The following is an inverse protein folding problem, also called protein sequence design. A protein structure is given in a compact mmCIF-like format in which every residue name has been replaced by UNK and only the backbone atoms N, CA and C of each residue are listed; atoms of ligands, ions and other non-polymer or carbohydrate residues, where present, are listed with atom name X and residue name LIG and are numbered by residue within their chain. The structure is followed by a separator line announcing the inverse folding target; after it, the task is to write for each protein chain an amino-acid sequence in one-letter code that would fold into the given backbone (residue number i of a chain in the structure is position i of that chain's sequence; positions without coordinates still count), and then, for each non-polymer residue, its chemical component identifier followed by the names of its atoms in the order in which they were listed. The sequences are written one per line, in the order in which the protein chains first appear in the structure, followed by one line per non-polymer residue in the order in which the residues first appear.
data_IF_515331465820
#
_entry.id   IF_515331465820
#
_cell.length_a   1.000
_cell.length_b   1.000
_cell.length_c   1.000
_cell.angle_alpha   90.00
_cell.angle_beta   90.00
_cell.angle_gamma   90.00
#
_symmetry.space_group_name_H-M   'P 1'
#
loop_
_entity.id
_entity.type
_entity.pdbx_description
1 polymer ?
#
# COMPACT_ATOMS: atom_id res chain seq x y z
N UNK A 1 5.62 -13.23 22.35
CA UNK A 1 5.20 -13.30 21.31
C UNK A 1 6.24 -14.34 20.73
N UNK A 2 5.40 -15.40 19.68
CA UNK A 2 6.10 -16.06 18.86
C UNK A 2 6.87 -15.38 17.40
N UNK A 3 5.55 -14.26 16.56
CA UNK A 3 5.50 -13.70 15.59
C UNK A 3 6.68 -12.34 15.67
N UNK A 4 8.24 -12.75 16.39
CA UNK A 4 9.37 -11.48 16.66
C UNK A 4 9.17 -10.51 15.05
N UNK A 5 9.15 -11.58 14.24
CA UNK A 5 9.43 -10.87 12.71
C UNK A 5 8.31 -9.50 12.16
N UNK A 6 6.75 -9.50 12.69
CA UNK A 6 5.88 -9.10 12.09
C UNK A 6 5.89 -7.41 11.99
N UNK A 7 6.67 -6.53 13.52
CA UNK A 7 7.07 -5.26 13.32
C UNK A 7 7.66 -4.87 11.94
N UNK A 8 9.20 -5.78 11.76
CA UNK A 8 9.70 -5.47 10.78
C UNK A 8 9.08 -5.63 9.62
N UNK A 9 8.55 -6.71 9.17
CA UNK A 9 7.65 -7.13 8.42
C UNK A 9 6.42 -6.13 7.38
N UNK A 10 5.53 -5.73 8.35
CA UNK A 10 4.65 -4.53 8.37
C UNK A 10 5.26 -3.37 7.83
N UNK A 11 6.49 -2.58 9.04
CA UNK A 11 7.34 -1.34 8.43
C UNK A 11 7.72 -1.47 7.04
N UNK A 12 8.19 -2.82 6.76
CA UNK A 12 8.94 -2.26 5.30
C UNK A 12 7.67 -2.11 4.11
N UNK A 13 6.40 -2.49 4.28
CA UNK A 13 5.46 -2.49 3.53
C UNK A 13 5.22 -0.75 3.42
N UNK A 14 5.24 -0.60 1.63
CA UNK A 14 5.26 0.87 1.29
C UNK A 14 4.05 1.81 1.79
N UNK A 15 4.42 3.05 2.41
CA UNK A 15 3.63 4.02 3.12
C UNK A 15 2.45 3.57 4.18
N UNK A 16 3.47 1.97 5.32
CA UNK A 16 2.97 1.74 6.36
C UNK A 16 3.31 2.92 7.63
N UNK A 17 2.50 3.17 8.25
CA UNK A 17 2.97 3.99 9.41
C UNK A 17 2.69 3.25 10.82
N UNK A 18 3.37 3.69 12.20
CA UNK A 18 3.20 2.90 13.22
C UNK A 18 3.24 3.72 13.80
N UNK A 19 2.23 3.72 15.50
CA UNK A 19 2.16 4.19 17.04
C UNK A 19 1.53 3.37 17.73
N UNK A 20 1.67 4.39 18.82
CA UNK A 20 1.13 3.81 20.17
C UNK A 20 0.31 4.48 20.14
N UNK A 21 -1.32 3.38 20.74
CA UNK A 21 -2.52 4.26 20.73
C UNK A 21 -2.55 4.04 22.70
N UNK A 22 -1.91 4.58 23.44
CA UNK A 22 -1.82 4.80 25.19
C UNK A 22 -3.10 4.19 26.03
N UNK A 23 -4.26 4.62 25.12
CA UNK A 23 -5.87 4.48 25.55
C UNK A 23 -6.36 3.30 25.59
N UNK A 24 -5.95 2.60 24.28
CA UNK A 24 -6.08 0.97 24.24
C UNK A 24 -4.86 0.08 24.76
N UNK A 25 -3.81 0.77 24.94
CA UNK A 25 -2.48 0.08 25.18
C UNK A 25 -2.31 -0.76 23.70
N UNK A 26 -2.09 -0.46 22.36
CA UNK A 26 -1.78 -1.00 21.09
C UNK A 26 -1.03 -0.83 20.27
N UNK A 27 -0.27 -0.92 20.25
CA UNK A 27 0.77 -0.48 18.56
C UNK A 27 -0.01 -0.99 17.18
N UNK A 28 0.02 0.27 16.76
CA UNK A 28 -1.00 -0.13 15.22
C UNK A 28 -0.35 0.37 14.00
N UNK A 29 -0.87 -0.59 12.89
CA UNK A 29 -0.09 -0.21 11.72
C UNK A 29 -0.80 0.11 11.09
N UNK A 30 -0.92 1.11 10.23
CA UNK A 30 -1.60 2.10 9.64
C UNK A 30 -1.17 2.38 8.31
N UNK A 31 -2.32 2.46 6.96
CA UNK A 31 -2.10 2.76 5.84
C UNK A 31 -3.19 4.24 5.19
N UNK A 32 -2.76 4.86 4.96
CA UNK A 32 -3.53 6.57 4.80
C UNK A 32 -4.29 6.96 5.96
N UNK A 33 -3.36 6.73 7.38
CA UNK A 33 -4.31 6.88 8.25
C UNK A 33 -5.46 6.28 8.84
N UNK A 34 -5.34 4.50 7.93
CA UNK A 34 -6.75 3.86 8.65
C UNK A 34 -5.57 2.33 9.05
N UNK A 35 -5.87 2.11 10.44
CA UNK A 35 -5.67 0.46 10.92
C UNK A 35 -5.99 -0.26 9.87
N UNK A 36 -5.07 -1.33 9.71
CA UNK A 36 -5.50 -2.49 9.38
C UNK A 36 -4.85 -3.88 10.08
N UNK A 37 -3.24 -3.55 10.88
CA UNK A 37 -3.67 -4.40 11.60
C UNK A 37 -3.06 -3.48 12.93
N UNK A 38 -2.95 -4.63 14.12
CA UNK A 38 -2.33 -4.24 15.77
C UNK A 38 -1.85 -5.09 16.75
N UNK A 39 -0.78 -4.42 17.42
CA UNK A 39 -0.65 -5.82 18.55
C UNK A 39 -1.12 -4.87 19.36
N UNK A 40 -1.88 -6.15 20.33
CA UNK A 40 -3.01 -5.50 21.31
C UNK A 40 -2.32 -6.07 22.17
N UNK A 41 -2.54 -5.25 23.48
CA UNK A 41 -1.68 -5.84 25.18
C UNK A 41 -2.48 -5.79 26.18
N UNK A 42 -2.23 -6.54 27.14
CA UNK A 42 -3.03 -7.03 28.24
C UNK A 42 -2.87 -5.69 29.25
N UNK A 43 -2.98 -6.05 30.48
CA UNK A 43 -3.08 -4.83 31.31
C UNK A 43 -1.26 -5.01 32.30
N UNK A 44 -0.40 -6.10 32.18
CA UNK A 44 1.04 -6.39 32.08
C UNK A 44 1.49 -5.98 31.10
N UNK A 45 0.93 -5.57 29.82
CA UNK A 45 2.15 -5.37 28.74
C UNK A 45 2.89 -6.11 28.25
N UNK A 46 2.07 -7.06 28.24
CA UNK A 46 1.96 -8.31 27.26
C UNK A 46 1.08 -8.54 26.14
N UNK A 47 1.70 -8.91 25.15
CA UNK A 47 0.79 -9.05 23.63
C UNK A 47 0.22 -9.68 24.21
N UNK A 48 -0.97 -9.66 23.47
CA UNK A 48 -2.48 -10.38 24.13
C UNK A 48 -2.93 -11.34 22.60
N UNK A 49 -2.88 -10.26 21.58
CA UNK A 49 -3.71 -10.56 20.48
C UNK A 49 -3.30 -9.59 19.13
N UNK A 50 -2.99 -10.63 18.55
CA UNK A 50 -2.81 -9.80 16.87
C UNK A 50 -3.58 -9.46 16.25
N UNK A 51 -4.47 -7.85 16.35
CA UNK A 51 -5.84 -8.12 15.39
C UNK A 51 -5.61 -7.41 13.98
N UNK A 52 -5.93 -7.55 13.41
CA UNK A 52 -6.02 -7.74 11.89
C UNK A 52 -7.14 -7.87 10.98
N UNK A 53 -7.26 -6.49 9.62
CA UNK A 53 -8.77 -6.51 9.42
C UNK A 53 -8.58 -8.19 7.83
N UNK A 54 -9.81 -8.89 7.84
CA UNK A 54 -9.96 -9.92 6.53
C UNK A 54 -11.15 -9.40 6.40
N UNK A 55 -11.46 -10.19 4.96
CA UNK A 55 -12.66 -10.47 4.41
C UNK A 55 -13.46 -11.51 5.22
N UNK A 56 -15.12 -10.79 5.19
CA UNK A 56 -15.72 -11.61 6.15
C UNK A 56 -16.27 -13.11 6.04
N UNK A 57 -15.73 -14.05 4.46
CA UNK A 57 -15.54 -15.03 4.40
C UNK A 57 -14.49 -15.70 4.68
N UNK A 58 -13.80 -15.26 4.33
CA UNK A 58 -12.29 -15.74 4.60
C UNK A 58 -12.15 -15.81 6.46
N UNK A 59 -12.49 -14.91 6.78
CA UNK A 59 -13.18 -14.75 8.36
C UNK A 59 -13.33 -15.78 9.01
N UNK A 60 -14.53 -16.40 8.28
CA UNK A 60 -15.18 -17.13 9.44
C UNK A 60 -14.63 -18.58 9.01
N UNK A 61 -13.81 -19.14 7.62
CA UNK A 61 -12.81 -20.19 7.43
C UNK A 61 -12.21 -20.15 8.21
N UNK A 62 -11.52 -19.02 8.19
CA UNK A 62 -10.07 -19.11 9.36
C UNK A 62 -10.30 -19.74 10.68
N UNK A 63 -11.39 -19.00 11.01
CA UNK A 63 -11.18 -19.85 12.53
C UNK A 63 -12.18 -20.58 12.83
N UNK A 64 -12.74 -21.65 11.80
CA UNK A 64 -12.99 -23.01 12.01
C UNK A 64 -11.84 -24.01 11.86
N UNK A 65 -10.92 -23.50 11.24
CA UNK A 65 -9.67 -24.41 11.03
C UNK A 65 -8.73 -23.90 11.87
N UNK A 66 -8.22 -22.50 12.64
CA UNK A 66 -7.63 -22.87 13.05
C UNK A 66 -7.99 -21.49 14.63
N UNK A 67 -7.99 -23.09 15.46
CA UNK A 67 -8.05 -22.39 17.16
C UNK A 67 -7.98 -21.41 18.07
N UNK A 68 -6.13 -20.44 17.31
CA UNK A 68 -5.61 -19.57 18.01
C UNK A 68 -6.30 -18.44 16.74
N UNK A 69 -7.66 -18.47 16.10
CA UNK A 69 -7.49 -17.69 15.21
C UNK A 69 -8.97 -17.22 15.75
N UNK A 70 -9.32 -16.16 16.37
CA UNK A 70 -10.67 -15.45 17.23
C UNK A 70 -11.32 -14.76 16.30
N UNK A 71 -12.40 -14.46 16.96
CA UNK A 71 -13.20 -13.04 16.34
C UNK A 71 -12.36 -11.73 17.12
N UNK A 72 -12.35 -10.53 15.90
CA UNK A 72 -11.81 -9.63 16.09
C UNK A 72 -12.18 -9.10 17.46
N UNK A 73 -10.94 -8.41 18.09
CA UNK A 73 -10.83 -7.83 19.68
C UNK A 73 -10.97 -6.53 19.89
N UNK A 74 -12.21 -6.27 20.05
CA UNK A 74 -12.70 -4.73 20.04
C UNK A 74 -13.03 -4.04 18.72
N UNK A 75 -13.26 -4.82 17.70
CA UNK A 75 -13.37 -4.46 16.43
C UNK A 75 -14.41 -5.33 16.06
N UNK A 76 -15.25 -4.68 14.11
CA UNK A 76 -16.43 -5.44 14.08
C UNK A 76 -15.83 -7.17 13.13
N UNK A 77 -16.35 -7.91 14.13
CA UNK A 77 -16.18 -9.26 14.01
C UNK A 77 -16.17 -9.96 12.88
N UNK A 78 -17.07 -9.20 11.90
CA UNK A 78 -17.65 -9.63 10.56
C UNK A 78 -15.77 -9.10 9.55
N UNK A 79 -15.44 -8.66 10.19
CA UNK A 79 -14.03 -7.85 9.09
C UNK A 79 -12.75 -7.82 9.58
N UNK A 80 -13.00 -8.27 11.06
CA UNK A 80 -11.32 -8.51 11.56
C UNK A 80 -11.52 -10.04 12.36
N UNK A 81 -10.37 -10.34 12.35
CA UNK A 81 -9.75 -11.77 13.53
C UNK A 81 -8.51 -11.29 13.71
N UNK A 82 -8.26 -12.03 15.00
CA UNK A 82 -7.16 -12.19 16.14
C UNK A 82 -6.80 -13.02 16.26
N UNK A 83 -5.50 -12.95 15.97
CA UNK A 83 -4.45 -14.07 16.17
C UNK A 83 -3.57 -14.43 17.45
N UNK A 84 -3.57 -15.58 18.50
CA UNK A 84 -2.93 -15.53 19.66
C UNK A 84 -1.48 -15.41 19.68
N UNK A 85 -0.53 -14.51 19.90
CA UNK A 85 0.77 -13.98 19.75
C UNK A 85 1.32 -15.19 20.46
N UNK A 86 1.05 -16.26 20.68
CA UNK A 86 1.79 -17.45 21.17
C UNK A 86 1.43 -18.75 20.79
N UNK A 87 0.13 -18.40 19.72
CA UNK A 87 -0.54 -19.81 18.72
C UNK A 87 0.26 -20.87 17.96
N UNK A 88 -0.35 -21.24 17.20
CA UNK A 88 -0.28 -22.66 16.55
C UNK A 88 -0.40 -22.23 15.27
N UNK A 89 -0.69 -20.88 14.84
CA UNK A 89 -1.10 -20.40 12.95
C UNK A 89 0.62 -20.50 12.45
N UNK A 90 0.68 -21.09 11.45
CA UNK A 90 1.77 -20.84 10.44
C UNK A 90 2.39 -19.40 10.09
N UNK A 91 3.25 -19.44 10.20
CA UNK A 91 4.24 -17.72 9.82
C UNK A 91 3.91 -17.57 8.46
N UNK A 92 4.06 -18.38 7.50
CA UNK A 92 3.59 -17.87 6.08
C UNK A 92 2.17 -17.54 5.79
N UNK A 93 1.32 -18.27 6.68
CA UNK A 93 0.00 -17.79 7.05
C UNK A 93 -0.48 -16.26 7.57
N UNK A 94 0.43 -16.11 8.71
CA UNK A 94 0.21 -15.14 9.35
C UNK A 94 0.82 -13.64 8.68
N UNK A 95 1.81 -13.54 7.21
CA UNK A 95 2.30 -13.01 7.01
C UNK A 95 1.50 -12.70 5.66
N UNK A 96 0.26 -13.77 4.94
CA UNK A 96 -0.47 -13.61 3.90
C UNK A 96 -1.35 -13.03 4.96
N UNK A 97 -1.84 -13.10 5.77
CA UNK A 97 -3.28 -12.34 6.40
C UNK A 97 -2.94 -10.69 6.41
N UNK A 98 -1.35 -10.52 6.94
CA UNK A 98 -0.97 -9.09 7.05
C UNK A 98 -1.06 -8.56 5.80
N UNK A 99 -0.74 -9.27 4.31
CA UNK A 99 -0.50 -8.60 2.90
C UNK A 99 -2.00 -8.55 2.87
N UNK A 100 -3.08 -9.44 3.15
CA UNK A 100 -4.12 -9.53 2.30
C UNK A 100 -5.07 -7.77 3.38
N UNK A 101 -4.83 -8.14 5.09
CA UNK A 101 -5.06 -7.02 5.93
C UNK A 101 -4.76 -5.24 5.45
N UNK A 102 -3.57 -5.76 5.08
CA UNK A 102 -2.98 -4.35 3.78
C UNK A 102 -4.03 -3.89 2.84
N UNK A 103 -3.97 -4.77 2.26
CA UNK A 103 -4.57 -4.72 0.41
C UNK A 103 -6.10 -4.54 0.96
N UNK A 104 -6.51 -4.91 1.59
CA UNK A 104 -7.60 -4.65 1.96
C UNK A 104 -8.55 -3.32 2.56
N UNK A 105 -7.61 -2.89 3.46
CA UNK A 105 -7.44 -1.60 3.82
C UNK A 105 -6.95 -0.85 2.40
N UNK A 106 -5.92 -0.59 1.61
CA UNK A 106 -5.80 -0.06 1.00
C UNK A 106 -6.92 0.64 -0.15
N UNK A 107 -7.38 -0.73 -0.65
CA UNK A 107 -9.29 -1.43 -1.18
C UNK A 107 -10.26 -0.03 -1.15
N UNK A 108 -10.48 -0.19 0.21
CA UNK A 108 -11.36 0.67 0.85
C UNK A 108 -11.14 2.48 0.88
N UNK A 109 -9.95 2.98 -0.35
CA UNK A 109 -10.43 4.07 -0.49
C UNK A 109 -10.61 3.99 -1.92
N UNK A 110 -9.98 5.44 -2.43
CA UNK A 110 -10.95 5.69 -3.82
C UNK A 110 -9.34 5.41 -4.44
N UNK A 111 -9.86 5.01 -6.06
CA UNK A 111 -8.19 5.22 -6.73
C UNK A 111 -7.17 5.87 -6.61
N UNK A 112 -7.89 7.39 -6.79
CA UNK A 112 -7.02 8.82 -6.65
C UNK A 112 -6.79 8.69 -5.48
N UNK A 113 -7.48 8.49 -3.97
CA UNK A 113 -6.44 8.40 -2.73
C UNK A 113 -5.67 7.14 -2.64
N UNK A 114 -5.74 5.82 -3.50
CA UNK A 114 -4.76 4.84 -3.18
C UNK A 114 -3.27 5.42 -3.40
N UNK A 115 -3.35 6.18 -4.79
CA UNK A 115 -2.24 6.71 -6.05
C UNK A 115 -1.27 7.61 -4.71
N UNK A 116 -2.41 8.33 -4.27
CA UNK A 116 -2.08 9.33 -3.18
C UNK A 116 -1.24 9.06 -1.84
N UNK A 117 -1.45 7.97 -1.45
CA UNK A 117 -1.18 7.12 -0.02
C UNK A 117 -0.50 6.44 -0.50
N UNK A 118 0.22 6.33 -1.81
CA UNK A 118 1.26 5.24 -2.26
C UNK A 118 2.30 5.99 -3.17
N UNK A 119 2.17 7.12 -2.98
CA UNK A 119 2.61 8.33 -3.25
C UNK A 119 3.45 7.75 -4.95
N UNK A 120 2.62 7.26 -5.48
CA UNK A 120 2.61 6.83 -7.10
C UNK A 120 2.19 7.64 -7.90
N UNK A 121 2.55 8.16 -9.03
CA UNK A 121 2.32 8.53 -10.13
C UNK A 121 1.25 8.08 -11.25
N UNK A 122 0.75 9.19 -11.98
CA UNK A 122 -0.56 7.91 -13.22
C UNK A 122 0.64 6.56 -13.69
N UNK A 123 1.99 6.76 -13.73
CA UNK A 123 2.61 6.23 -14.69
C UNK A 123 3.47 5.72 -13.84
N UNK A 124 2.85 5.07 -12.73
CA UNK A 124 3.55 4.19 -11.57
C UNK A 124 4.74 4.51 -11.17
N UNK A 125 5.40 5.88 -11.03
CA UNK A 125 6.67 6.03 -10.80
C UNK A 125 6.77 6.40 -9.36
N UNK A 126 7.53 6.22 -8.26
CA UNK A 126 7.17 5.98 -6.90
C UNK A 126 7.97 7.45 -6.88
N UNK A 127 6.91 8.36 -6.42
CA UNK A 127 7.69 9.55 -6.18
C UNK A 127 8.47 9.69 -4.30
N UNK A 128 7.84 8.81 -3.67
CA UNK A 128 7.87 9.26 -2.16
C UNK A 128 9.21 9.47 -1.88
N UNK A 129 10.75 8.43 -2.39
CA UNK A 129 11.85 8.78 -2.55
C UNK A 129 12.52 9.84 -2.98
N UNK A 130 11.65 10.71 -4.19
CA UNK A 130 12.04 11.79 -4.81
C UNK A 130 12.80 13.11 -4.12
N UNK A 131 13.29 13.92 -3.92
CA UNK A 131 13.94 14.81 -2.79
C UNK A 131 12.88 16.39 -3.03
N UNK A 132 12.37 16.23 -3.92
CA UNK A 132 11.63 17.73 -4.51
C UNK A 132 9.78 17.28 -4.31
N UNK A 133 9.65 16.13 -4.05
CA UNK A 133 8.22 15.97 -3.88
C UNK A 133 8.08 16.39 -2.29
N UNK A 134 6.54 17.30 -2.43
CA UNK A 134 6.19 17.50 -1.55
C UNK A 134 6.71 18.73 -1.12
N UNK A 135 7.61 19.30 -1.36
CA UNK A 135 8.95 20.28 -1.49
C UNK A 135 7.93 21.35 -2.89
N UNK A 136 9.36 21.23 -3.87
CA UNK A 136 9.45 21.85 -5.19
C UNK A 136 8.38 21.47 -6.18
N UNK A 137 7.83 19.80 -5.78
CA UNK A 137 6.78 19.38 -6.54
C UNK A 137 6.03 18.89 -5.98
N UNK A 138 4.42 19.56 -6.01
CA UNK A 138 3.40 18.90 -5.67
C UNK A 138 2.76 17.76 -5.95
N UNK A 139 3.49 16.85 -6.82
CA UNK A 139 3.23 15.76 -7.75
C UNK A 139 2.04 15.97 -9.14
N UNK A 140 2.13 15.29 -9.62
CA UNK A 140 1.68 14.97 -11.48
C UNK A 140 -0.10 15.52 -11.48
N UNK A 141 -0.52 15.36 -10.10
CA UNK A 141 -2.42 15.62 -10.03
C UNK A 141 -2.17 17.14 -9.92
N UNK A 142 -1.82 17.64 -8.51
CA UNK A 142 -1.70 19.20 -8.20
C UNK A 142 -1.24 20.28 -8.80
N UNK A 143 -0.41 19.47 -9.84
CA UNK A 143 0.00 20.05 -11.08
C UNK A 143 -0.38 20.31 -12.52
N UNK A 144 -1.11 19.09 -12.44
CA UNK A 144 -1.93 18.97 -13.89
C UNK A 144 -1.20 18.19 -14.73
N UNK A 145 -0.29 17.35 -14.36
CA UNK A 145 0.98 17.07 -15.67
C UNK A 145 1.90 17.71 -15.66
N UNK A 146 1.93 19.10 -15.21
CA UNK A 146 3.22 20.02 -15.23
C UNK A 146 4.09 20.01 -14.08
N UNK A 147 5.00 19.02 -14.09
CA UNK A 147 6.16 18.79 -12.77
C UNK A 147 7.02 19.22 -13.54
N UNK A 148 8.27 19.19 -12.66
CA UNK A 148 9.61 20.10 -13.25
C UNK A 148 10.45 19.54 -14.37
N UNK A 149 10.10 18.10 -14.87
CA UNK A 149 10.85 17.52 -15.69
C UNK A 149 9.91 17.16 -16.98
N UNK A 150 8.27 17.84 -17.09
CA UNK A 150 7.56 18.16 -17.91
C UNK A 150 8.00 18.97 -19.10
N UNK A 151 7.64 18.97 -20.51
CA UNK A 151 8.23 19.75 -21.24
C UNK A 151 7.41 21.37 -20.60
N UNK A 152 7.72 22.30 -20.72
CA UNK A 152 7.91 23.94 -20.39
C UNK A 152 6.58 24.11 -21.45
N UNK A 153 5.54 24.45 -19.85
CA UNK A 153 4.34 25.09 -20.11
C UNK A 153 3.25 23.96 -20.61
N UNK A 154 3.61 22.42 -20.41
CA UNK A 154 2.88 21.16 -20.74
C UNK A 154 2.52 20.13 -19.92
N UNK A 155 1.33 19.62 -19.79
CA UNK A 155 1.75 18.10 -18.93
C UNK A 155 2.62 17.14 -19.71
N UNK A 156 3.06 16.88 -18.50
CA UNK A 156 3.71 15.00 -19.30
C UNK A 156 2.63 14.14 -19.94
N UNK A 157 3.49 14.17 -21.15
CA UNK A 157 2.86 12.84 -21.94
C UNK A 157 1.78 11.75 -21.31
N UNK A 158 2.66 11.00 -20.74
CA UNK A 158 1.85 10.06 -20.11
C UNK A 158 0.18 10.69 -19.20
N UNK A 159 0.58 11.86 -18.32
CA UNK A 159 -0.44 12.55 -17.67
C UNK A 159 -1.40 12.65 -18.84
N UNK A 160 -1.22 13.44 -20.03
CA UNK A 160 -1.58 14.12 -20.88
C UNK A 160 -2.76 13.24 -21.38
N UNK A 161 -1.68 12.02 -21.60
CA UNK A 161 -2.84 10.47 -22.18
C UNK A 161 -3.51 10.08 -21.47
N UNK A 162 -2.96 9.60 -19.86
CA UNK A 162 -3.76 8.57 -19.16
C UNK A 162 -4.85 9.58 -18.57
N UNK A 163 -4.60 10.59 -18.28
CA UNK A 163 -5.39 11.35 -17.18
C UNK A 163 -6.66 12.68 -17.73
N UNK A 164 -6.00 13.42 -18.70
CA UNK A 164 -6.35 14.17 -19.14
C UNK A 164 -7.22 13.88 -20.46
N UNK A 165 -6.89 13.09 -20.91
CA UNK A 165 -7.45 12.46 -22.71
C UNK A 165 -8.61 11.36 -22.08
N UNK A 166 -7.79 10.39 -21.93
CA UNK A 166 -8.51 9.26 -21.17
C UNK A 166 -9.31 8.77 -19.77
N UNK A 167 -9.08 9.62 -18.87
CA UNK A 167 -9.99 10.01 -17.81
C UNK A 167 -9.17 8.63 -17.20
N UNK A 168 -7.93 7.96 -17.16
CA UNK A 168 -7.62 7.17 -16.23
C UNK A 168 -6.83 7.68 -15.15
N UNK A 169 -7.12 6.66 -13.46
CA UNK A 169 -6.36 7.31 -13.05
C UNK A 169 -4.93 6.65 -12.70
N UNK A 170 -4.45 6.02 -13.65
CA UNK A 170 -3.30 5.50 -14.01
C UNK A 170 -3.12 4.91 -15.21
N UNK A 171 -2.00 4.98 -15.58
CA UNK A 171 -1.60 3.80 -17.07
C UNK A 171 -2.08 2.45 -17.01
N UNK A 172 -2.15 2.00 -15.90
CA UNK A 172 -2.96 0.61 -15.51
C UNK A 172 -4.02 0.14 -16.11
N UNK A 173 -4.86 1.72 -16.52
CA UNK A 173 -6.26 0.71 -17.25
C UNK A 173 -5.82 0.68 -18.89
N UNK A 174 -5.12 1.05 -19.15
CA UNK A 174 -4.68 0.80 -20.70
C UNK A 174 -4.27 -0.90 -20.72
N UNK A 175 -4.93 -1.24 -21.83
CA UNK A 175 -4.63 -2.48 -22.37
C UNK A 175 -3.50 -2.54 -23.49
N UNK A 176 -2.94 -1.44 -23.64
CA UNK A 176 -1.44 -1.82 -24.72
C UNK A 176 -0.13 -0.78 -23.54
N UNK A 177 -0.05 -0.53 -22.13
CA UNK A 177 0.48 -0.70 -21.14
C UNK A 177 2.05 -1.50 -21.45
N UNK A 178 2.68 -1.16 -21.37
CA UNK A 178 3.64 -0.05 -21.97
C UNK A 178 3.14 0.23 -23.07
N UNK A 179 3.14 1.33 -23.45
CA UNK A 179 3.00 1.71 -24.80
C UNK A 179 4.24 2.56 -25.13
N UNK A 180 3.94 3.04 -26.55
CA UNK A 180 5.42 4.38 -27.07
C UNK A 180 4.95 5.25 -26.46
N UNK A 181 4.28 5.83 -25.61
CA UNK A 181 4.34 7.10 -25.12
C UNK A 181 5.25 7.16 -23.74
N UNK A 182 5.51 5.98 -23.17
CA UNK A 182 6.35 5.30 -22.19
C UNK A 182 7.61 5.78 -22.66
N UNK A 183 8.22 5.29 -23.88
CA UNK A 183 9.02 5.54 -24.09
C UNK A 183 9.66 6.52 -24.86
N UNK A 184 8.88 7.23 -25.13
CA UNK A 184 8.90 8.78 -25.45
C UNK A 184 9.32 9.63 -24.22
N UNK A 185 8.96 9.34 -23.37
CA UNK A 185 9.18 10.32 -21.94
C UNK A 185 10.64 9.42 -21.23
N UNK A 186 11.30 8.63 -22.00
CA UNK A 186 12.88 8.12 -21.68
C UNK A 186 13.50 9.64 -21.06
N UNK A 187 13.84 9.28 -19.78
CA UNK A 187 15.07 10.48 -19.29
C UNK A 187 16.59 9.92 -20.57
N UNK A 188 16.57 11.32 -21.00
CA UNK A 188 18.25 10.93 -21.75
C UNK A 188 19.40 10.49 -21.16
N UNK A 189 19.54 10.49 -19.76
CA UNK A 189 20.91 10.41 -18.70
C UNK A 189 20.82 9.28 -18.65
N UNK A 190 19.36 8.47 -18.34
CA UNK A 190 19.65 7.02 -18.09
C UNK A 190 19.86 6.37 -19.52
N UNK A 191 20.86 5.02 -18.97
CA UNK A 191 21.50 3.94 -19.52
C UNK A 191 19.85 3.06 -20.26
N UNK A 192 20.31 2.21 -21.47
CA UNK A 192 19.00 1.89 -22.12
C UNK A 192 18.44 0.67 -21.19
N UNK A 193 19.60 -0.02 -19.80
CA UNK A 193 19.10 -1.19 -19.33
C UNK A 193 18.39 -0.50 -17.93
N UNK A 194 19.05 0.71 -17.55
CA UNK A 194 18.50 1.23 -16.23
C UNK A 194 16.77 1.68 -16.76
N UNK A 195 16.85 2.17 -17.88
CA UNK A 195 15.21 2.84 -18.70
C UNK A 195 14.15 1.62 -18.49
N UNK A 196 14.89 0.40 -18.98
CA UNK A 196 13.90 -0.68 -19.33
C UNK A 196 13.73 -1.32 -17.92
N UNK A 197 14.67 -1.11 -16.90
CA UNK A 197 14.43 -1.72 -15.58
C UNK A 197 13.40 -0.70 -14.86
N UNK A 198 13.01 0.46 -14.93
CA UNK A 198 12.41 1.62 -14.54
C UNK A 198 10.94 1.45 -14.90
N UNK A 199 10.79 1.19 -16.07
CA UNK A 199 9.21 0.92 -16.89
C UNK A 199 9.28 -1.12 -15.75
N UNK A 200 9.65 -1.93 -16.21
CA UNK A 200 9.13 -2.76 -15.17
C UNK A 200 8.68 -2.48 -13.48
N UNK A 201 9.69 -1.90 -12.44
CA UNK A 201 9.11 -1.01 -11.86
C UNK A 201 7.81 -0.42 -11.76
N UNK A 202 7.83 0.06 -12.95
CA UNK A 202 6.44 1.30 -12.36
C UNK A 202 5.37 0.39 -12.90
N UNK A 203 5.48 -0.48 -14.25
CA UNK A 203 4.34 -1.46 -14.23
C UNK A 203 4.30 -2.40 -12.50
N UNK A 204 4.71 -2.63 -11.71
CA UNK A 204 4.85 -3.29 -10.79
C UNK A 204 4.47 -2.88 -9.77
N UNK A 205 4.35 -1.36 -9.34
CA UNK A 205 3.73 -0.62 -8.93
C UNK A 205 2.53 -0.39 -8.98
N UNK A 206 1.94 -0.57 -10.63
CA UNK A 206 0.62 -0.19 -11.11
C UNK A 206 -0.29 -1.90 -10.91
N UNK A 207 0.84 -2.50 -10.95
CA UNK A 207 -0.69 -3.90 -10.27
C UNK A 207 -0.41 -4.01 -9.12
N UNK A 208 0.78 -3.12 -8.31
CA UNK A 208 0.08 -3.33 -6.79
C UNK A 208 -1.14 -2.38 -6.31
N UNK A 209 -1.80 -1.57 -7.37
CA UNK A 209 -2.47 -0.33 -7.08
C UNK A 209 -4.18 -1.11 -7.06
#
# INVERSE_FOLDING_TARGET
MRYTWLDSYLCKKRCVTKDFQPVWNWIRYQIGGKMFAAICFDKQNQPYYINLKADPVEAKFLQEQYADILPGYYSDKRTWISIKPDGAVPDDLVRDLLDRAYRLMLQGFSKKQQREILHLSCCGTDCGPCPFYHKDCEGCNESRGRVFHAPAGKACPLYACSVQKHRYVTCASCAEMPCDIWNLTRDPQLSPQAFEQSIQERMQNLKEL
#
